data_IF_045246975380
#
_entry.id   IF_045246975380
#
_cell.length_a   1.000
_cell.length_b   1.000
_cell.length_c   1.000
_cell.angle_alpha   90.00
_cell.angle_beta   90.00
_cell.angle_gamma   90.00
#
_symmetry.space_group_name_H-M   'P 1'
#
loop_
_entity.id
_entity.type
_entity.pdbx_description
1 polymer ?
#
# COMPACT_ATOMS: atom_id res chain seq x y z
N UNK A 1 -5.11 -0.94 18.00
CA UNK A 1 -6.02 0.02 19.07
C UNK A 1 -6.90 -1.28 19.89
N UNK A 2 -6.41 -1.60 21.18
CA UNK A 2 -7.47 -2.23 21.96
C UNK A 2 -9.01 -1.27 22.15
N UNK A 3 -9.86 -2.22 21.49
CA UNK A 3 -11.10 -1.58 22.16
C UNK A 3 -11.67 -1.32 23.25
N UNK A 4 -10.74 -2.60 24.38
CA UNK A 4 -10.81 -1.80 25.72
C UNK A 4 -10.23 -0.28 26.22
N UNK A 5 -8.98 -0.34 25.50
CA UNK A 5 -8.08 1.25 25.85
C UNK A 5 -8.98 2.33 25.22
N UNK A 6 -9.95 1.78 24.37
CA UNK A 6 -10.97 2.94 24.07
C UNK A 6 -12.23 3.24 24.44
N UNK A 7 -12.04 2.09 25.68
CA UNK A 7 -14.01 2.65 26.51
C UNK A 7 -13.32 3.06 27.76
N UNK A 8 -12.11 2.57 27.88
CA UNK A 8 -11.75 3.15 29.47
C UNK A 8 -10.68 4.60 28.93
N UNK A 9 -10.17 4.90 28.26
CA UNK A 9 -9.34 6.18 27.88
C UNK A 9 -9.49 7.60 27.37
N UNK A 10 -10.94 7.59 27.19
CA UNK A 10 -12.02 8.91 26.52
C UNK A 10 -11.97 8.11 24.94
N UNK A 11 -13.39 8.57 24.36
CA UNK A 11 -13.73 8.32 23.43
C UNK A 11 -13.19 9.42 22.44
N UNK A 12 -13.67 10.72 22.80
CA UNK A 12 -13.12 12.08 21.96
C UNK A 12 -12.23 11.72 21.82
N UNK A 13 -10.82 12.13 22.72
CA UNK A 13 -9.56 12.36 22.38
C UNK A 13 -9.09 11.30 21.50
N UNK A 14 -9.85 9.81 21.01
CA UNK A 14 -9.04 9.04 20.55
C UNK A 14 -10.09 9.67 19.05
N UNK A 15 -11.04 10.16 18.76
CA UNK A 15 -11.71 10.88 17.52
C UNK A 15 -11.14 11.40 17.49
N UNK A 16 -10.68 12.65 18.10
CA UNK A 16 -9.99 13.93 17.54
C UNK A 16 -8.29 13.40 17.04
N UNK A 17 -7.84 12.17 17.67
CA UNK A 17 -6.42 11.89 17.05
C UNK A 17 -6.64 10.95 15.63
N UNK A 18 -7.65 10.76 15.21
CA UNK A 18 -8.06 10.05 13.89
C UNK A 18 -8.46 11.02 13.08
N UNK A 19 -9.22 12.41 13.11
CA UNK A 19 -9.62 12.91 12.36
C UNK A 19 -8.12 13.60 12.29
N UNK A 20 -7.34 14.07 13.17
CA UNK A 20 -5.42 15.12 12.86
C UNK A 20 -4.80 13.68 12.32
N UNK A 21 -5.17 12.16 12.09
CA UNK A 21 -4.32 11.16 11.13
C UNK A 21 -4.88 11.67 10.07
N UNK A 22 -6.35 11.61 10.05
CA UNK A 22 -7.14 11.35 8.38
C UNK A 22 -6.61 12.46 7.51
N UNK A 23 -6.16 13.65 7.72
CA UNK A 23 -6.26 14.86 7.64
C UNK A 23 -4.72 15.38 6.94
N UNK A 24 -3.56 14.16 7.32
CA UNK A 24 -2.46 14.24 7.24
C UNK A 24 -2.12 13.02 5.96
N UNK A 25 -2.59 12.10 6.25
CA UNK A 25 -2.86 10.50 5.14
C UNK A 25 -3.67 10.58 3.98
N UNK A 26 -3.53 10.23 2.57
CA UNK A 26 -4.37 9.79 1.78
C UNK A 26 -4.90 8.68 2.01
N UNK A 27 -4.56 7.83 2.64
CA UNK A 27 -4.81 6.70 2.70
C UNK A 27 -4.33 6.09 4.29
N UNK A 28 -6.00 5.85 4.77
CA UNK A 28 -5.91 5.84 6.36
C UNK A 28 -6.31 4.61 6.75
N UNK A 29 -6.09 3.74 7.59
CA UNK A 29 -5.88 2.13 7.88
C UNK A 29 -6.13 2.71 9.81
N UNK A 30 -7.53 2.16 10.49
CA UNK A 30 -7.84 1.90 11.56
C UNK A 30 -7.92 0.41 12.22
N UNK A 31 -6.83 -0.21 12.65
CA UNK A 31 -6.92 -1.46 13.02
C UNK A 31 -7.60 -1.75 14.14
N UNK A 32 -8.85 -2.16 14.41
CA UNK A 32 -9.38 -2.07 15.64
C UNK A 32 -8.62 -4.07 16.24
N UNK A 33 -8.33 -4.32 17.23
CA UNK A 33 -8.46 -5.65 17.87
C UNK A 33 -9.78 -6.07 18.53
N UNK A 34 -9.87 -6.84 18.52
CA UNK A 34 -11.25 -7.45 19.39
C UNK A 34 -11.22 -8.88 19.65
N UNK A 35 -10.98 -9.39 20.91
CA UNK A 35 -10.91 -10.87 21.03
C UNK A 35 -12.23 -11.37 20.43
N UNK A 36 -13.12 -10.71 20.77
CA UNK A 36 -14.75 -11.42 20.57
C UNK A 36 -15.82 -10.94 19.45
N UNK A 37 -15.25 -9.46 19.97
CA UNK A 37 -16.38 -8.89 18.72
C UNK A 37 -17.83 -8.89 19.23
N UNK A 38 -18.22 -8.46 20.17
CA UNK A 38 -19.30 -8.74 21.10
C UNK A 38 -19.75 -7.31 20.40
N UNK A 39 -21.44 -7.36 21.11
CA UNK A 39 -22.31 -6.40 20.74
C UNK A 39 -21.71 -4.71 21.26
N UNK A 40 -20.60 -4.56 21.99
CA UNK A 40 -20.21 -3.42 22.39
C UNK A 40 -19.16 -2.65 21.16
N UNK A 41 -17.81 -3.88 21.07
CA UNK A 41 -16.75 -3.57 20.40
C UNK A 41 -17.89 -3.58 18.85
N UNK A 42 -18.80 -3.79 18.48
CA UNK A 42 -19.61 -3.65 17.21
C UNK A 42 -20.28 -2.26 17.51
N UNK A 43 -20.70 -1.81 18.39
CA UNK A 43 -21.23 -0.44 18.39
C UNK A 43 -20.38 0.53 18.65
N UNK A 44 -19.27 0.57 19.08
CA UNK A 44 -17.97 1.50 18.59
C UNK A 44 -17.34 1.59 17.82
N UNK A 45 -17.13 0.21 17.08
CA UNK A 45 -16.93 0.33 15.53
C UNK A 45 -17.90 0.91 14.44
N UNK A 46 -19.35 0.49 14.37
CA UNK A 46 -20.32 1.13 14.09
C UNK A 46 -20.15 3.13 14.12
N UNK A 47 -20.16 3.38 15.24
CA UNK A 47 -20.06 5.11 15.92
C UNK A 47 -18.40 5.30 15.07
N UNK A 48 -17.52 4.54 15.24
CA UNK A 48 -16.78 5.09 14.12
C UNK A 48 -16.71 5.06 12.61
N UNK A 49 -17.42 4.06 12.30
CA UNK A 49 -17.74 3.99 10.77
C UNK A 49 -18.73 4.94 10.52
N UNK A 50 -19.55 5.44 11.64
CA UNK A 50 -20.62 6.49 10.83
C UNK A 50 -19.97 7.76 10.88
N UNK A 51 -19.29 8.10 12.11
CA UNK A 51 -18.39 9.44 12.56
C UNK A 51 -17.67 10.22 11.06
N UNK A 52 -16.88 8.87 10.50
CA UNK A 52 -16.16 9.26 9.33
C UNK A 52 -15.98 8.31 7.93
N UNK A 53 -17.54 8.27 8.24
CA UNK A 53 -18.55 7.79 6.72
C UNK A 53 -18.15 9.02 5.59
N UNK A 54 -17.30 8.16 4.39
CA UNK A 54 -17.24 9.09 3.18
C UNK A 54 -15.61 9.17 3.42
N UNK A 55 -14.88 9.28 4.48
CA UNK A 55 -13.54 9.98 4.70
C UNK A 55 -12.76 8.85 4.12
N UNK A 56 -11.51 9.27 3.98
CA UNK A 56 -10.44 8.04 3.37
C UNK A 56 -10.01 7.13 4.61
N UNK A 57 -10.45 7.15 6.07
CA UNK A 57 -10.29 6.14 7.12
C UNK A 57 -10.69 4.65 6.24
N UNK A 58 -10.24 3.26 6.37
CA UNK A 58 -10.32 2.25 6.34
C UNK A 58 -10.54 1.93 7.86
N UNK A 59 -11.09 0.79 8.22
CA UNK A 59 -11.66 0.41 9.52
C UNK A 59 -11.05 -1.34 9.41
N UNK A 60 -10.72 -1.90 10.07
CA UNK A 60 -9.84 -3.41 9.80
C UNK A 60 -10.31 -3.84 10.96
N UNK A 61 -11.10 -4.69 11.66
CA UNK A 61 -11.57 -5.70 12.44
C UNK A 61 -10.50 -6.71 12.15
N UNK A 62 -9.83 -6.99 13.87
CA UNK A 62 -8.68 -8.17 13.79
C UNK A 62 -8.73 -8.77 15.10
N UNK A 63 -8.41 -10.17 15.19
CA UNK A 63 -8.85 -10.92 16.32
C UNK A 63 -7.68 -10.92 17.24
N UNK A 64 -6.64 -11.26 16.64
CA UNK A 64 -5.14 -11.35 17.01
C UNK A 64 -4.27 -10.75 16.62
N UNK A 65 -2.87 -10.91 17.44
CA UNK A 65 -1.71 -9.96 17.04
C UNK A 65 -0.92 -10.96 15.51
N UNK A 66 -1.25 -11.75 15.28
CA UNK A 66 -1.10 -12.48 14.02
C UNK A 66 -1.13 -12.13 12.74
N UNK A 67 -2.64 -11.83 12.90
CA UNK A 67 -3.64 -11.41 11.72
C UNK A 67 -3.43 -9.63 11.42
N UNK A 68 -3.00 -9.10 12.87
CA UNK A 68 -2.47 -7.30 12.64
C UNK A 68 -0.95 -8.02 11.89
N UNK A 69 -0.47 -8.42 12.10
CA UNK A 69 0.73 -8.39 11.29
C UNK A 69 0.76 -9.06 9.89
N UNK A 70 -0.01 -9.81 9.56
CA UNK A 70 -0.62 -10.19 7.87
C UNK A 70 -0.88 -8.86 7.60
N UNK A 71 -1.91 -8.32 8.27
CA UNK A 71 -2.93 -7.20 7.31
C UNK A 71 -1.64 -6.18 7.27
N UNK A 72 -1.05 -5.64 8.23
CA UNK A 72 0.49 -4.87 7.76
C UNK A 72 1.25 -4.83 6.92
N UNK A 73 1.61 -6.30 6.87
CA UNK A 73 2.48 -6.77 6.31
C UNK A 73 2.12 -6.63 4.87
N UNK A 74 0.17 -7.22 4.27
CA UNK A 74 -0.33 -6.64 3.43
C UNK A 74 -0.36 -5.32 2.95
N UNK A 75 -0.85 -4.25 4.39
CA UNK A 75 -1.21 -3.11 3.29
C UNK A 75 0.21 -2.60 3.22
N UNK A 76 1.23 -2.99 3.39
CA UNK A 76 2.85 -2.50 3.15
C UNK A 76 3.31 -3.02 1.73
N UNK A 77 2.54 -4.16 1.50
CA UNK A 77 2.96 -4.49 -0.14
C UNK A 77 2.12 -4.07 -1.21
N UNK A 78 1.35 -4.17 -0.78
CA UNK A 78 0.31 -3.19 -2.27
C UNK A 78 0.75 -1.81 -2.06
N UNK A 79 1.13 -0.97 -0.92
CA UNK A 79 1.63 0.33 -0.91
C UNK A 79 3.29 0.54 -1.45
N UNK A 80 3.89 -0.37 -1.19
CA UNK A 80 4.97 -0.60 -1.67
C UNK A 80 5.14 -0.59 -3.11
N UNK A 81 5.92 0.32 -3.72
CA UNK A 81 6.34 0.14 -5.19
C UNK A 81 7.09 -1.13 -5.01
N UNK A 82 6.63 -1.69 -7.10
CA UNK A 82 7.58 -3.14 -6.97
C UNK A 82 9.40 -2.56 -7.44
N UNK A 83 10.08 -2.03 -6.89
CA UNK A 83 11.13 -1.67 -6.57
C UNK A 83 12.01 -1.93 -7.40
N UNK A 84 11.88 -3.00 -8.06
CA UNK A 84 12.77 -4.62 -7.94
C UNK A 84 12.33 -4.96 -9.32
N UNK A 85 10.91 -4.38 -10.04
CA UNK A 85 10.67 -4.25 -11.36
C UNK A 85 10.51 -3.33 -11.75
N UNK A 86 10.45 -2.06 -10.99
CA UNK A 86 10.72 -0.61 -11.95
C UNK A 86 11.93 -0.12 -11.95
N UNK A 87 13.09 -0.72 -11.23
CA UNK A 87 14.33 -0.88 -11.54
C UNK A 87 14.71 -2.47 -13.13
N UNK A 88 14.25 -2.81 -12.97
CA UNK A 88 14.10 -4.29 -13.89
C UNK A 88 14.19 -3.80 -15.16
N UNK A 89 12.92 -3.21 -15.36
CA UNK A 89 12.15 -2.10 -16.15
C UNK A 89 13.19 -1.12 -16.93
N UNK A 90 13.56 -0.78 -16.42
CA UNK A 90 14.37 0.77 -16.48
C UNK A 90 15.56 0.15 -17.15
N UNK A 91 16.20 -0.86 -16.47
CA UNK A 91 17.82 -1.30 -16.81
C UNK A 91 17.51 -1.80 -18.26
N UNK A 92 16.72 -2.38 -18.17
CA UNK A 92 16.07 -3.29 -20.05
C UNK A 92 15.62 -1.72 -21.06
N UNK A 93 14.93 -0.94 -20.60
CA UNK A 93 14.69 0.26 -21.28
C UNK A 93 16.04 1.13 -22.14
N UNK A 94 16.88 1.04 -20.65
CA UNK A 94 18.52 1.85 -21.15
C UNK A 94 19.06 1.18 -22.16
N UNK A 95 19.05 -0.66 -21.59
CA UNK A 95 19.94 -1.40 -22.12
C UNK A 95 19.54 -1.32 -24.22
N UNK A 96 18.57 -1.27 -24.32
CA UNK A 96 17.58 -1.26 -25.21
C UNK A 96 17.93 -0.23 -26.12
N UNK A 97 17.63 0.80 -25.25
CA UNK A 97 17.94 2.10 -26.03
C UNK A 97 19.22 2.57 -26.68
N UNK A 98 20.18 1.92 -25.92
CA UNK A 98 21.83 2.19 -25.99
C UNK A 98 22.19 1.16 -27.16
N UNK A 99 21.69 -0.41 -27.27
CA UNK A 99 22.34 -0.84 -28.47
C UNK A 99 21.34 0.05 -29.59
N UNK A 100 20.39 0.54 -29.47
CA UNK A 100 19.39 0.94 -31.09
C UNK A 100 20.09 2.13 -31.50
N UNK A 101 20.70 2.85 -30.22
CA UNK A 101 21.77 4.11 -30.69
C UNK A 101 23.18 3.86 -30.48
N UNK A 102 23.22 2.62 -30.44
CA UNK A 102 24.64 2.09 -30.54
C UNK A 102 25.36 2.57 -32.26
N UNK A 103 26.35 3.52 -32.48
CA UNK A 103 26.83 2.99 -33.85
C UNK A 103 27.39 1.98 -34.12
N UNK A 104 28.40 0.89 -33.12
CA UNK A 104 28.70 -0.42 -33.62
C UNK A 104 27.41 -1.36 -33.95
N UNK A 105 26.57 -0.96 -33.11
CA UNK A 105 25.51 -1.95 -34.03
C UNK A 105 23.97 -2.07 -35.34
N UNK A 106 24.63 -0.38 -35.53
CA UNK A 106 23.56 0.46 -36.79
C UNK A 106 24.91 -0.48 -37.91
N UNK A 107 26.64 -0.08 -37.78
CA UNK A 107 27.09 -1.02 -38.44
C UNK A 107 27.03 -2.34 -38.81
N UNK A 108 27.13 -3.09 -37.83
CA UNK A 108 26.84 -4.48 -37.81
C UNK A 108 25.20 -4.89 -38.34
N UNK A 109 24.46 -4.05 -38.38
CA UNK A 109 23.16 -4.21 -39.19
C UNK A 109 23.16 -4.10 -40.63
N UNK A 110 24.29 -3.00 -40.90
CA UNK A 110 24.13 -3.15 -42.30
C UNK A 110 25.53 -3.99 -42.87
N UNK A 111 26.34 -4.72 -42.43
CA UNK A 111 27.10 -5.55 -42.67
C UNK A 111 26.31 -6.70 -42.75
N UNK A 112 25.43 -7.07 -41.83
CA UNK A 112 24.47 -8.29 -42.21
C UNK A 112 23.48 -8.15 -43.17
N UNK A 113 23.07 -6.84 -43.48
CA UNK A 113 22.33 -6.75 -44.67
C UNK A 113 22.60 -6.91 -46.81
N UNK A 114 24.73 -6.61 -46.10
CA UNK A 114 25.26 -7.08 -47.60
C UNK A 114 25.65 -8.34 -47.77
N UNK A 115 25.68 -9.01 -46.49
CA UNK A 115 25.88 -10.55 -46.73
C UNK A 115 24.70 -11.55 -47.00
N UNK A 116 23.43 -10.93 -46.90
CA UNK A 116 22.44 -11.60 -46.53
C UNK A 116 21.59 -11.49 -48.39
N UNK A 117 22.12 -10.79 -49.16
CA UNK A 117 21.92 -10.00 -50.68
C UNK A 117 22.78 -11.34 -51.82
N UNK A 118 23.32 -12.12 -51.29
CA UNK A 118 24.14 -13.03 -52.00
C UNK A 118 23.74 -14.13 -51.78
#
# INVERSE_FOLDING_TARGET
VDIQDLLVGGEEQFLERIQKFINIHRNSFLVLSAALHGPEEWNVMFRIQRRFLGSNLRIIPVHNSAETVKLMLTIAKMNSKPRADDVSQKMAMTKTHIIENSPVWKMLQEYQKLHSNF
#
